data_IF_686720224523
#
_entry.id   IF_686720224523
#
_cell.length_a   1.000
_cell.length_b   1.000
_cell.length_c   1.000
_cell.angle_alpha   90.00
_cell.angle_beta   90.00
_cell.angle_gamma   90.00
#
_symmetry.space_group_name_H-M   'P 1'
#
loop_
_entity.id
_entity.type
_entity.pdbx_description
1 polymer ?
#
# COMPACT_ATOMS: atom_id res chain seq x y z
N UNK A 1 6.73 -41.39 -20.46
CA UNK A 1 8.10 -41.94 -19.41
C UNK A 1 8.20 -41.65 -18.33
N UNK A 2 8.17 -42.50 -17.43
CA UNK A 2 7.94 -42.01 -16.03
C UNK A 2 9.44 -42.04 -15.40
N UNK A 3 10.02 -41.03 -15.23
CA UNK A 3 11.37 -40.68 -14.70
C UNK A 3 11.39 -40.93 -13.30
N UNK A 4 11.51 -42.38 -12.70
CA UNK A 4 11.72 -42.18 -10.93
C UNK A 4 13.04 -41.83 -10.67
N UNK A 5 12.76 -41.46 -9.32
CA UNK A 5 14.36 -41.00 -9.01
C UNK A 5 14.28 -41.60 -7.36
N UNK A 6 15.55 -41.74 -6.95
CA UNK A 6 15.39 -42.05 -5.34
C UNK A 6 15.97 -41.23 -4.46
N UNK A 7 15.26 -41.14 -3.31
CA UNK A 7 16.41 -39.86 -2.70
C UNK A 7 15.69 -39.85 -1.16
N UNK A 8 16.84 -40.16 -0.18
CA UNK A 8 16.50 -40.24 0.90
C UNK A 8 16.41 -38.86 1.64
N UNK A 9 15.89 -38.89 2.55
CA UNK A 9 15.46 -37.37 3.34
C UNK A 9 17.08 -37.57 4.66
N UNK A 10 17.66 -36.85 4.54
CA UNK A 10 18.93 -36.88 5.62
C UNK A 10 18.68 -36.43 6.53
N UNK A 11 19.19 -37.70 7.46
CA UNK A 11 18.82 -38.57 8.65
C UNK A 11 17.99 -39.15 9.29
N UNK A 12 16.91 -39.36 8.49
CA UNK A 12 16.10 -40.47 8.34
C UNK A 12 16.42 -42.17 7.77
N UNK A 13 15.97 -42.85 8.66
CA UNK A 13 16.14 -44.60 8.89
C UNK A 13 14.99 -45.08 7.68
N UNK A 14 14.33 -44.60 7.14
CA UNK A 14 13.26 -45.52 6.73
C UNK A 14 13.40 -44.75 4.89
N UNK A 15 13.64 -46.07 4.18
CA UNK A 15 13.24 -46.32 2.85
C UNK A 15 11.76 -45.44 1.95
N UNK A 16 12.14 -44.19 2.12
CA UNK A 16 10.47 -43.31 1.50
C UNK A 16 11.01 -43.12 0.07
N UNK A 17 10.17 -44.01 -0.78
CA UNK A 17 10.18 -44.09 -2.30
C UNK A 17 9.32 -42.80 -2.62
N UNK A 18 9.56 -41.88 -3.52
CA UNK A 18 9.34 -40.79 -4.02
C UNK A 18 9.09 -40.55 -5.36
N UNK A 19 7.79 -40.38 -6.44
CA UNK A 19 8.06 -40.11 -7.52
C UNK A 19 7.12 -38.75 -7.89
N UNK A 20 7.53 -37.87 -9.18
CA UNK A 20 7.18 -36.79 -9.86
C UNK A 20 6.10 -37.62 -10.50
N UNK A 21 4.48 -36.64 -10.50
CA UNK A 21 4.05 -37.36 -12.09
C UNK A 21 3.06 -36.15 -12.09
N UNK A 22 3.03 -35.78 -13.62
CA UNK A 22 2.18 -34.94 -14.23
C UNK A 22 0.55 -35.29 -14.36
N UNK A 23 -0.49 -35.53 -13.23
CA UNK A 23 -1.85 -36.02 -13.24
C UNK A 23 -2.42 -36.05 -14.28
N UNK A 24 -3.73 -36.42 -14.65
CA UNK A 24 -4.94 -36.53 -15.44
C UNK A 24 -5.59 -35.15 -15.30
N UNK A 25 -5.13 -34.44 -14.91
CA UNK A 25 -6.18 -32.70 -14.06
C UNK A 25 -4.75 -31.92 -14.68
N UNK A 26 -3.80 -32.27 -15.10
CA UNK A 26 -2.48 -31.22 -15.95
C UNK A 26 -2.08 -30.77 -14.30
N UNK A 27 -1.88 -30.74 -13.67
CA UNK A 27 -1.04 -30.26 -12.00
C UNK A 27 -0.07 -31.42 -11.81
N UNK A 28 1.05 -31.00 -11.21
CA UNK A 28 2.72 -31.61 -11.55
C UNK A 28 2.63 -31.84 -9.77
N UNK A 29 2.36 -33.24 -9.30
CA UNK A 29 2.44 -33.85 -8.17
C UNK A 29 3.51 -34.56 -7.54
N UNK A 30 4.03 -34.59 -6.76
CA UNK A 30 4.99 -35.67 -5.82
C UNK A 30 4.14 -36.71 -4.70
N UNK A 31 4.47 -37.72 -4.89
CA UNK A 31 4.00 -38.94 -4.01
C UNK A 31 5.18 -39.55 -3.67
N UNK A 32 4.85 -39.94 -2.19
CA UNK A 32 5.97 -40.67 -1.27
C UNK A 32 5.09 -42.11 -0.69
N UNK A 33 5.77 -43.26 -1.18
CA UNK A 33 5.69 -44.75 -0.69
C UNK A 33 6.25 -45.16 1.07
N UNK A 34 5.92 -45.24 1.42
CA UNK A 34 6.49 -46.21 2.87
C UNK A 34 6.18 -47.26 2.69
N UNK A 35 7.47 -48.31 2.31
CA UNK A 35 7.09 -49.32 2.22
C UNK A 35 8.13 -50.12 1.36
N UNK A 36 8.90 -51.15 1.85
CA UNK A 36 9.81 -52.15 1.05
C UNK A 36 9.46 -52.19 -0.08
N UNK A 37 10.69 -51.58 -0.97
CA UNK A 37 10.16 -52.10 -2.85
C UNK A 37 8.74 -51.13 -2.97
N UNK A 38 8.31 -49.97 -2.79
CA UNK A 38 7.09 -49.26 -3.50
C UNK A 38 5.43 -49.97 -3.06
N UNK A 39 6.06 -50.98 -2.04
CA UNK A 39 4.11 -51.75 -2.10
C UNK A 39 3.45 -50.65 -0.65
N UNK A 40 3.69 -49.66 -0.57
CA UNK A 40 3.03 -49.05 0.83
C UNK A 40 1.97 -48.10 0.17
N UNK A 41 1.43 -47.78 0.77
CA UNK A 41 0.36 -46.57 0.30
C UNK A 41 0.49 -45.65 -0.40
N UNK A 42 0.70 -45.64 -0.95
CA UNK A 42 0.63 -44.32 -1.77
C UNK A 42 0.02 -42.52 -1.55
N UNK A 43 0.59 -41.50 -1.11
CA UNK A 43 0.25 -40.31 -0.22
C UNK A 43 1.05 -39.09 -1.03
N UNK A 44 0.09 -38.42 -1.55
CA UNK A 44 0.66 -37.01 -2.23
C UNK A 44 1.15 -36.10 -0.49
N UNK A 45 2.36 -35.66 -0.96
CA UNK A 45 3.09 -34.55 -0.32
C UNK A 45 3.51 -33.30 -1.39
N UNK A 46 3.36 -33.09 -2.04
CA UNK A 46 3.56 -32.11 -2.92
C UNK A 46 2.81 -31.82 -3.82
N UNK A 47 2.14 -30.93 -4.29
CA UNK A 47 1.51 -30.15 -5.24
C UNK A 47 1.82 -29.04 -6.26
N UNK A 48 2.36 -28.59 -7.18
CA UNK A 48 3.06 -27.41 -8.09
C UNK A 48 1.75 -26.58 -7.76
N UNK A 49 0.47 -27.02 -7.86
CA UNK A 49 -0.20 -26.18 -7.67
C UNK A 49 -1.09 -26.29 -6.71
N UNK A 50 -1.63 -25.22 -5.42
CA UNK A 50 -2.77 -25.98 -4.66
C UNK A 50 -4.05 -25.91 -5.09
N UNK A 51 -4.15 -24.62 -5.60
CA UNK A 51 -5.66 -24.69 -6.21
C UNK A 51 -5.69 -25.02 -7.80
N UNK A 52 -6.93 -26.09 -7.90
CA UNK A 52 -6.43 -26.72 -9.18
C UNK A 52 -7.33 -25.74 -10.37
N UNK A 53 -8.44 -24.63 -10.02
CA UNK A 53 -8.63 -23.88 -10.95
C UNK A 53 -6.98 -23.09 -11.77
N UNK A 54 -5.93 -22.66 -10.81
CA UNK A 54 -5.13 -21.87 -11.37
C UNK A 54 -4.09 -22.79 -12.24
N UNK A 55 -4.22 -24.38 -12.48
CA UNK A 55 -3.44 -24.91 -13.30
C UNK A 55 -3.68 -24.59 -15.04
N UNK A 56 -2.89 -23.98 -15.51
CA UNK A 56 -3.01 -23.28 -16.76
C UNK A 56 -3.52 -24.28 -17.44
N UNK A 57 -4.22 -24.05 -18.86
CA UNK A 57 -5.12 -24.78 -18.96
C UNK A 57 -6.02 -25.77 -19.10
N UNK A 58 -6.39 -26.03 -17.41
CA UNK A 58 -7.20 -26.96 -17.06
C UNK A 58 -8.84 -27.01 -17.26
N UNK A 59 -9.57 -26.01 -17.96
CA UNK A 59 -10.43 -25.84 -18.70
C UNK A 59 -10.11 -25.66 -20.20
N UNK A 60 -9.27 -25.86 -20.97
CA UNK A 60 -8.55 -25.59 -22.01
C UNK A 60 -9.30 -23.98 -22.80
N UNK A 61 -8.85 -24.15 -23.97
CA UNK A 61 -8.80 -22.55 -24.62
C UNK A 61 -10.16 -22.13 -24.11
N UNK A 62 -10.33 -20.65 -23.65
CA UNK A 62 -11.58 -19.81 -23.81
C UNK A 62 -12.02 -20.38 -22.33
N UNK A 63 -11.99 -21.37 -21.70
CA UNK A 63 -12.58 -21.87 -20.64
C UNK A 63 -12.48 -21.14 -18.96
N UNK A 64 -13.56 -21.41 -18.57
CA UNK A 64 -13.32 -20.77 -17.13
C UNK A 64 -13.34 -21.49 -16.23
N UNK A 65 -12.59 -21.93 -15.16
CA UNK A 65 -12.24 -22.34 -14.03
C UNK A 65 -13.28 -22.29 -12.72
N UNK A 66 -14.01 -22.92 -11.80
CA UNK A 66 -14.73 -22.25 -11.23
C UNK A 66 -14.93 -23.51 -9.86
N UNK A 67 -15.39 -22.91 -8.59
CA UNK A 67 -15.84 -24.15 -7.29
C UNK A 67 -17.14 -24.35 -7.99
N UNK A 68 -17.99 -25.77 -7.81
CA UNK A 68 -19.10 -25.82 -7.21
C UNK A 68 -19.15 -27.16 -6.26
N UNK A 69 -19.59 -27.23 -5.27
CA UNK A 69 -19.81 -28.05 -4.21
C UNK A 69 -18.31 -28.51 -4.01
N UNK A 70 -16.90 -27.55 -3.94
CA UNK A 70 -15.74 -28.05 -3.49
C UNK A 70 -15.08 -28.51 -4.87
N UNK A 71 -15.90 -29.00 -6.29
CA UNK A 71 -15.20 -29.58 -7.20
C UNK A 71 -14.90 -28.63 -8.36
N UNK A 72 -13.67 -28.51 -8.85
CA UNK A 72 -13.84 -27.72 -10.10
C UNK A 72 -14.25 -27.80 -11.34
N UNK A 73 -15.39 -27.32 -11.44
CA UNK A 73 -16.03 -27.34 -12.62
C UNK A 73 -15.49 -26.11 -13.87
N UNK A 74 -16.11 -26.20 -14.99
CA UNK A 74 -15.56 -25.91 -16.63
C UNK A 74 -16.46 -25.01 -16.88
N UNK A 75 -16.27 -23.52 -17.32
CA UNK A 75 -17.91 -23.09 -18.44
C UNK A 75 -17.03 -22.19 -19.10
N UNK A 76 -17.52 -21.96 -20.21
CA UNK A 76 -17.78 -20.79 -20.55
C UNK A 76 -17.83 -19.41 -20.20
N UNK A 77 -17.04 -18.34 -20.95
CA UNK A 77 -17.05 -16.80 -20.36
C UNK A 77 -18.62 -15.80 -20.63
N UNK A 78 -19.23 -16.06 -21.63
CA UNK A 78 -20.27 -15.17 -21.32
C UNK A 78 -21.70 -16.60 -22.48
N UNK A 79 -22.44 -16.41 -23.13
CA UNK A 79 -23.19 -16.67 -23.76
C UNK A 79 -22.60 -16.16 -25.49
N UNK A 80 -21.93 -15.53 -25.39
CA UNK A 80 -21.26 -15.48 -26.59
C UNK A 80 -20.24 -16.88 -26.67
N UNK A 81 -19.92 -17.58 -26.25
CA UNK A 81 -19.31 -18.51 -26.69
C UNK A 81 -19.63 -19.85 -26.59
N UNK A 82 -19.24 -20.96 -26.90
CA UNK A 82 -20.12 -22.10 -27.30
C UNK A 82 -18.94 -23.70 -26.68
N UNK A 83 -19.19 -24.52 -25.68
CA UNK A 83 -18.48 -25.33 -25.31
C UNK A 83 -17.67 -26.31 -26.71
N UNK A 84 -16.57 -26.44 -26.85
CA UNK A 84 -15.87 -27.35 -27.72
C UNK A 84 -16.55 -28.50 -27.86
N UNK A 85 -16.89 -29.05 -26.26
CA UNK A 85 -17.11 -30.39 -26.11
C UNK A 85 -18.29 -30.39 -24.97
N UNK A 86 -19.90 -30.78 -25.49
CA UNK A 86 -20.79 -30.36 -24.84
C UNK A 86 -20.78 -31.32 -23.00
N UNK A 87 -20.62 -33.02 -23.76
CA UNK A 87 -19.63 -33.60 -22.23
C UNK A 87 -18.70 -33.60 -21.76
N UNK A 88 -17.45 -32.95 -22.42
CA UNK A 88 -16.22 -32.62 -21.95
C UNK A 88 -15.85 -31.11 -21.78
N UNK A 89 -16.52 -30.50 -20.51
CA UNK A 89 -15.65 -28.84 -20.13
C UNK A 89 -14.52 -28.78 -20.14
N UNK A 90 -13.74 -29.18 -20.07
CA UNK A 90 -11.80 -29.27 -20.11
C UNK A 90 -11.59 -29.13 -21.56
N UNK A 91 -12.56 -29.62 -22.74
CA UNK A 91 -11.90 -29.17 -24.02
C UNK A 91 -11.99 -27.49 -23.96
N UNK A 92 -12.39 -26.85 -23.65
CA UNK A 92 -12.76 -25.24 -23.24
C UNK A 92 -14.11 -24.93 -24.47
N UNK A 93 -13.52 -23.70 -24.79
CA UNK A 93 -15.16 -23.04 -25.34
C UNK A 93 -14.26 -21.80 -26.63
N UNK A 94 -15.30 -22.43 -27.59
CA UNK A 94 -15.08 -21.20 -29.03
C UNK A 94 -15.88 -19.96 -29.05
N UNK A 95 -15.70 -19.28 -29.65
CA UNK A 95 -16.82 -17.94 -30.27
C UNK A 95 -17.74 -18.72 -31.26
N UNK A 96 -18.63 -18.30 -30.69
CA UNK A 96 -19.98 -18.19 -31.95
C UNK A 96 -19.89 -17.50 -32.73
N UNK A 97 -19.09 -16.52 -32.99
CA UNK A 97 -18.61 -15.83 -33.77
C UNK A 97 -17.39 -15.12 -33.55
N UNK A 98 -16.53 -15.57 -34.95
CA UNK A 98 -15.02 -14.80 -34.35
C UNK A 98 -14.87 -13.82 -34.62
N UNK A 99 -13.64 -12.97 -34.19
CA UNK A 99 -13.60 -11.33 -34.02
C UNK A 99 -13.03 -11.09 -35.65
N UNK A 100 -12.39 -12.12 -36.47
CA UNK A 100 -12.17 -11.05 -37.77
C UNK A 100 -13.46 -11.16 -38.95
N UNK A 101 -14.30 -12.31 -38.37
CA UNK A 101 -15.53 -12.41 -39.15
C UNK A 101 -16.63 -11.37 -38.76
N UNK A 102 -16.45 -10.80 -37.73
CA UNK A 102 -17.48 -9.94 -37.01
C UNK A 102 -18.40 -8.50 -37.90
N UNK A 103 -19.65 -8.85 -38.28
CA UNK A 103 -20.50 -8.53 -38.84
C UNK A 103 -20.78 -6.81 -38.74
N UNK A 104 -20.15 -6.62 -36.79
CA UNK A 104 -20.50 -5.70 -36.55
C UNK A 104 -19.33 -4.95 -35.49
N UNK A 105 -19.91 -3.99 -34.56
CA UNK A 105 -18.36 -3.67 -33.59
C UNK A 105 -18.28 -4.88 -32.65
N UNK A 106 -16.86 -4.64 -32.72
CA UNK A 106 -16.33 -5.55 -31.07
C UNK A 106 -16.20 -5.21 -30.28
N UNK A 107 -16.58 -5.42 -28.92
CA UNK A 107 -16.29 -4.95 -27.71
C UNK A 107 -16.18 -5.79 -26.99
N UNK A 108 -15.60 -5.36 -25.62
CA UNK A 108 -15.36 -6.40 -24.23
C UNK A 108 -16.51 -6.70 -23.49
N UNK A 109 -16.58 -8.16 -23.46
CA UNK A 109 -16.78 -8.52 -22.24
C UNK A 109 -16.16 -8.57 -21.07
N UNK A 110 -16.92 -8.23 -19.88
CA UNK A 110 -16.38 -7.88 -18.25
C UNK A 110 -16.67 -8.77 -17.72
N UNK A 111 -15.73 -9.74 -17.38
CA UNK A 111 -15.86 -10.99 -16.12
C UNK A 111 -15.17 -10.66 -14.85
N UNK A 112 -15.66 -10.22 -14.19
CA UNK A 112 -15.93 -9.41 -12.51
C UNK A 112 -14.94 -11.16 -11.65
N UNK A 113 -14.43 -10.96 -10.56
CA UNK A 113 -13.68 -11.74 -9.94
C UNK A 113 -12.99 -12.95 -10.72
N UNK A 114 -12.53 -12.74 -11.76
CA UNK A 114 -12.19 -13.15 -13.05
C UNK A 114 -10.58 -13.13 -13.55
N UNK A 115 -9.79 -14.16 -13.30
CA UNK A 115 -8.14 -13.90 -13.75
C UNK A 115 -7.99 -14.91 -15.04
N UNK A 116 -7.63 -14.37 -16.04
CA UNK A 116 -6.95 -14.81 -17.31
C UNK A 116 -5.42 -15.29 -16.93
N UNK A 117 -5.08 -17.03 -17.33
CA UNK A 117 -4.01 -17.01 -17.37
C UNK A 117 -3.42 -17.63 -18.68
N UNK A 118 -2.14 -17.47 -18.83
CA UNK A 118 -1.47 -17.25 -20.36
C UNK A 118 0.03 -18.12 -20.10
N UNK A 119 0.62 -18.82 -20.38
CA UNK A 119 1.97 -19.48 -20.91
C UNK A 119 3.18 -19.31 -22.04
N UNK A 120 3.96 -18.60 -21.28
CA UNK A 120 4.86 -18.92 -20.04
C UNK A 120 4.10 -17.68 -19.49
N UNK A 121 4.16 -17.52 -17.82
CA UNK A 121 3.38 -16.62 -17.66
C UNK A 121 4.24 -15.18 -17.69
N UNK A 122 3.29 -14.32 -17.56
CA UNK A 122 4.05 -12.63 -17.66
C UNK A 122 4.55 -12.56 -16.94
N UNK A 123 6.06 -12.45 -17.47
CA UNK A 123 7.25 -11.92 -15.89
C UNK A 123 8.27 -10.86 -16.62
N UNK A 124 7.58 -10.01 -17.49
CA UNK A 124 8.06 -8.54 -17.96
C UNK A 124 7.53 -8.28 -18.78
N UNK A 125 6.68 -7.05 -19.70
CA UNK A 125 6.50 -6.47 -20.41
C UNK A 125 4.81 -5.63 -21.06
N UNK A 126 4.07 -5.65 -20.09
CA UNK A 126 3.09 -5.20 -20.42
C UNK A 126 2.30 -4.27 -19.06
N UNK A 127 3.03 -3.51 -18.29
CA UNK A 127 2.70 -2.42 -17.42
C UNK A 127 2.47 -1.38 -18.25
N UNK A 128 1.53 -1.25 -18.10
CA UNK A 128 0.37 0.35 -18.29
C UNK A 128 -0.15 0.45 -16.66
N UNK A 129 0.02 1.39 -16.03
CA UNK A 129 -0.40 2.13 -14.62
C UNK A 129 -1.52 3.05 -14.96
N UNK A 130 -2.58 2.97 -15.14
CA UNK A 130 -4.00 3.64 -15.49
C UNK A 130 -5.15 2.78 -15.37
N UNK A 131 -6.30 4.08 -14.39
CA UNK A 131 -7.67 3.34 -14.10
C UNK A 131 -8.40 2.04 -15.02
N UNK A 132 -9.22 1.33 -14.52
CA UNK A 132 -9.61 0.25 -14.83
C UNK A 132 -10.35 0.52 -16.82
N UNK A 133 -10.60 1.90 -17.06
CA UNK A 133 -10.82 2.38 -18.41
C UNK A 133 -9.91 1.91 -19.63
N UNK A 134 -8.84 2.46 -18.85
CA UNK A 134 -7.59 2.20 -19.45
C UNK A 134 -7.27 0.96 -20.33
N UNK A 135 -7.23 0.01 -19.35
CA UNK A 135 -6.53 -1.28 -19.33
C UNK A 135 -8.08 -2.25 -20.39
N UNK A 136 -9.16 -2.21 -20.49
CA UNK A 136 -10.23 -2.63 -21.45
C UNK A 136 -10.26 -1.85 -22.86
N UNK A 137 -9.86 -0.51 -22.86
CA UNK A 137 -9.60 0.44 -24.22
C UNK A 137 -8.58 0.07 -24.98
N UNK A 138 -7.45 -0.17 -24.05
CA UNK A 138 -5.97 -0.56 -24.56
C UNK A 138 -5.94 -2.03 -25.33
N UNK A 139 -6.58 -2.63 -24.91
CA UNK A 139 -6.97 -3.99 -25.08
C UNK A 139 -7.98 -3.87 -26.76
N UNK A 140 -9.17 -3.52 -26.43
CA UNK A 140 -9.67 -3.26 -27.41
C UNK A 140 -9.09 -2.72 -29.02
N UNK A 141 -8.30 -1.70 -28.63
CA UNK A 141 -7.86 -1.02 -29.76
C UNK A 141 -6.60 -1.63 -30.50
N UNK A 142 -6.42 -2.55 -29.53
CA UNK A 142 -4.84 -3.63 -30.07
C UNK A 142 -5.46 -4.68 -30.85
N UNK A 143 -5.00 -4.85 -32.28
CA UNK A 143 -5.74 -6.02 -33.26
C UNK A 143 -5.06 -7.42 -32.08
N UNK A 144 -4.00 -7.31 -31.80
CA UNK A 144 -3.05 -8.32 -31.32
C UNK A 144 -3.53 -9.13 -30.11
N UNK A 145 -4.07 -8.24 -29.01
CA UNK A 145 -4.70 -8.40 -27.55
C UNK A 145 -6.53 -9.04 -27.88
N UNK A 146 -6.42 -10.44 -27.26
CA UNK A 146 -7.62 -11.08 -27.08
C UNK A 146 -8.35 -10.73 -26.06
N UNK A 147 -7.66 -10.58 -25.28
CA UNK A 147 -7.99 -10.93 -23.67
C UNK A 147 -7.46 -9.41 -22.79
N UNK A 148 -7.36 -9.25 -21.56
CA UNK A 148 -6.93 -7.97 -20.66
C UNK A 148 -7.23 -8.81 -19.31
N UNK A 149 -6.13 -8.58 -17.91
CA UNK A 149 -6.50 -8.88 -16.53
C UNK A 149 -6.73 -7.71 -15.88
N UNK A 150 -7.25 -7.21 -15.09
CA UNK A 150 -6.59 -6.21 -14.18
C UNK A 150 -7.11 -6.69 -12.66
N UNK A 151 -5.84 -6.63 -11.70
CA UNK A 151 -5.67 -6.91 -10.59
C UNK A 151 -5.71 -6.09 -9.58
N UNK A 152 -6.46 -6.03 -8.89
CA UNK A 152 -6.95 -4.75 -7.89
C UNK A 152 -6.71 -5.14 -6.64
N UNK A 153 -5.28 -5.76 -6.36
CA UNK A 153 -4.20 -6.50 -4.82
C UNK A 153 -4.04 -4.80 -4.46
N UNK A 154 -4.09 -3.55 -4.99
CA UNK A 154 -3.48 -2.39 -4.71
C UNK A 154 -2.32 -2.30 -5.79
N UNK A 155 -1.79 -2.88 -6.72
CA UNK A 155 -1.07 -2.75 -7.81
C UNK A 155 -1.43 -1.82 -9.04
N UNK A 156 -2.82 -2.23 -9.58
CA UNK A 156 -3.16 -1.44 -10.79
C UNK A 156 -2.56 -2.13 -11.44
N UNK A 157 -2.07 -3.17 -11.48
CA UNK A 157 -1.31 -3.98 -12.87
C UNK A 157 -2.63 -4.70 -13.67
N UNK A 158 -2.54 -3.68 -14.93
CA UNK A 158 -3.00 -4.26 -16.53
C UNK A 158 -2.10 -5.23 -17.34
N UNK A 159 -2.33 -6.52 -17.22
CA UNK A 159 -1.80 -8.11 -18.42
C UNK A 159 -2.68 -7.59 -19.38
N UNK A 160 -2.58 -7.77 -20.68
CA UNK A 160 -2.87 -7.87 -22.05
C UNK A 160 -2.74 -9.26 -22.26
N UNK A 161 -3.69 -10.06 -23.00
CA UNK A 161 -3.45 -11.49 -24.05
C UNK A 161 -3.38 -11.61 -24.72
N UNK A 162 -2.12 -11.83 -25.70
CA UNK A 162 -1.90 -11.87 -26.89
C UNK A 162 -2.12 -13.41 -27.17
N UNK A 163 -1.96 -14.34 -26.65
CA UNK A 163 -1.75 -15.31 -27.19
C UNK A 163 -3.65 -16.18 -27.53
N UNK A 164 -3.98 -16.87 -28.72
CA UNK A 164 -4.78 -17.38 -28.96
C UNK A 164 -5.58 -18.41 -27.86
N UNK A 165 -4.64 -18.95 -26.76
CA UNK A 165 -4.60 -19.66 -25.62
C UNK A 165 -4.94 -18.72 -24.76
N UNK A 166 -5.96 -18.68 -24.17
CA UNK A 166 -6.63 -17.92 -22.99
C UNK A 166 -7.28 -18.73 -22.23
N UNK A 167 -6.79 -19.32 -20.73
CA UNK A 167 -7.85 -20.27 -20.14
C UNK A 167 -7.93 -19.27 -18.48
N UNK A 168 -9.20 -19.36 -18.45
CA UNK A 168 -9.24 -18.68 -16.80
C UNK A 168 -9.61 -19.19 -15.88
N UNK A 169 -9.79 -18.73 -14.65
CA UNK A 169 -10.62 -19.03 -13.27
C UNK A 169 -11.13 -17.55 -12.77
N UNK A 170 -12.43 -18.34 -12.13
CA UNK A 170 -13.48 -17.47 -11.13
C UNK A 170 -13.50 -17.64 -10.11
N UNK A 171 -13.83 -16.97 -9.37
CA UNK A 171 -14.09 -17.20 -7.92
C UNK A 171 -14.03 -16.14 -7.06
N UNK A 172 -15.13 -15.65 -5.56
CA UNK A 172 -15.59 -14.82 -5.38
C UNK A 172 -14.86 -13.44 -4.57
N UNK A 173 -14.06 -14.64 -3.82
CA UNK A 173 -12.96 -13.68 -3.51
C UNK A 173 -11.48 -12.81 -4.06
N UNK A 174 -11.32 -13.25 -5.28
CA UNK A 174 -10.83 -12.87 -6.40
C UNK A 174 -11.00 -11.31 -7.02
N UNK A 175 -9.39 -10.29 -6.31
CA UNK A 175 -9.55 -8.89 -6.31
C UNK A 175 -9.16 -8.46 -7.90
N UNK A 176 -9.54 -9.45 -8.92
CA UNK A 176 -9.50 -8.71 -10.11
C UNK A 176 -10.61 -8.71 -11.13
N UNK A 177 -10.41 -8.29 -11.78
CA UNK A 177 -11.58 -8.17 -13.47
C UNK A 177 -10.83 -8.09 -14.33
N UNK A 178 -11.27 -9.43 -15.16
CA UNK A 178 -11.00 -9.44 -16.91
C UNK A 178 -11.95 -8.86 -17.73
N UNK A 179 -11.31 -9.33 -19.10
CA UNK A 179 -11.89 -8.33 -19.97
C UNK A 179 -11.61 -9.37 -21.37
N UNK A 180 -12.63 -9.89 -22.25
CA UNK A 180 -12.16 -10.47 -23.44
C UNK A 180 -13.32 -9.72 -24.75
N UNK A 181 -12.56 -10.22 -25.70
CA UNK A 181 -13.13 -9.42 -27.22
C UNK A 181 -14.15 -10.63 -27.31
N UNK A 182 -15.45 -9.85 -27.81
CA UNK A 182 -16.79 -10.78 -28.31
C UNK A 182 -17.02 -9.40 -29.18
N UNK A 183 -17.72 -10.80 -30.48
CA UNK A 183 -18.35 -9.69 -31.32
C UNK A 183 -20.05 -9.28 -30.97
N UNK A 184 -20.33 -8.23 -31.70
CA UNK A 184 -21.78 -7.55 -30.97
C UNK A 184 -21.78 -7.55 -29.54
N UNK A 185 -22.97 -7.22 -29.01
CA UNK A 185 -23.68 -7.04 -27.70
C UNK A 185 -22.70 -8.31 -26.55
N UNK A 186 -22.12 -7.87 -26.03
CA UNK A 186 -21.88 -8.74 -24.40
C UNK A 186 -23.10 -9.18 -24.14
N UNK A 187 -23.29 -10.52 -23.83
CA UNK A 187 -24.17 -11.55 -23.53
C UNK A 187 -23.89 -12.27 -21.96
N UNK A 188 -23.75 -11.76 -20.87
CA UNK A 188 -23.00 -12.27 -19.45
C UNK A 188 -24.11 -14.08 -19.33
N UNK A 189 -23.68 -14.76 -19.09
CA UNK A 189 -24.02 -16.18 -18.19
C UNK A 189 -24.68 -15.39 -17.21
N UNK A 190 -26.61 -16.08 -17.38
CA UNK A 190 -27.04 -15.64 -16.15
C UNK A 190 -26.70 -15.95 -14.90
N UNK A 191 -26.96 -14.87 -14.14
CA UNK A 191 -26.54 -14.76 -12.79
C UNK A 191 -27.30 -16.26 -11.75
N UNK A 192 -26.58 -16.98 -11.17
CA UNK A 192 -27.27 -17.83 -10.46
C UNK A 192 -28.47 -17.02 -9.03
N UNK A 193 -27.94 -16.12 -9.22
CA UNK A 193 -29.01 -15.11 -7.91
C UNK A 193 -30.43 -14.16 -8.87
N UNK A 194 -30.54 -14.59 -9.96
CA UNK A 194 -31.64 -14.08 -10.91
C UNK A 194 -32.78 -14.37 -11.67
N UNK A 195 -32.88 -15.75 -10.29
CA UNK A 195 -34.48 -16.58 -11.13
C UNK A 195 -35.54 -16.20 -10.49
N UNK A 196 -35.72 -15.39 -9.50
CA UNK A 196 -37.38 -15.16 -9.45
C UNK A 196 -37.98 -13.55 -9.69
N UNK A 197 -38.22 -13.33 -11.37
CA UNK A 197 -39.88 -12.96 -11.06
C UNK A 197 -39.77 -12.51 -12.53
N UNK A 198 -40.38 -13.58 -13.65
CA UNK A 198 -41.37 -13.01 -14.82
C UNK A 198 -42.56 -13.90 -14.76
N UNK A 199 -43.86 -13.57 -14.37
CA UNK A 199 -45.18 -13.51 -15.01
C UNK A 199 -46.22 -12.71 -14.33
N UNK A 200 -45.99 -11.04 -15.01
CA UNK A 200 -47.47 -10.21 -15.83
C UNK A 200 -48.38 -10.54 -14.80
N UNK A 201 -48.51 -9.32 -14.56
CA UNK A 201 -49.90 -8.89 -14.10
C UNK A 201 -49.54 -7.17 -14.39
N UNK A 202 -50.08 -6.84 -16.31
CA UNK A 202 -49.49 -5.14 -16.51
C UNK A 202 -50.51 -4.47 -15.83
N UNK A 203 -50.33 -2.76 -15.52
CA UNK A 203 -50.68 -1.54 -14.98
C UNK A 203 -50.89 -1.37 -13.77
N UNK A 204 -51.21 -2.40 -12.68
CA UNK A 204 -50.85 -1.90 -11.07
C UNK A 204 -49.45 -1.73 -10.37
N UNK A 205 -48.54 -2.37 -10.75
CA UNK A 205 -47.14 -2.73 -10.50
C UNK A 205 -46.76 -1.42 -11.11
N UNK A 206 -46.77 -1.43 -12.24
CA UNK A 206 -46.30 0.06 -12.66
C UNK A 206 -46.36 1.07 -11.89
N UNK A 207 -47.52 1.35 -11.29
CA UNK A 207 -48.02 2.63 -10.36
C UNK A 207 -47.63 2.66 -9.30
N UNK A 208 -47.43 1.38 -8.54
CA UNK A 208 -46.73 1.10 -7.18
C UNK A 208 -45.08 1.33 -7.47
N UNK A 209 -44.70 1.05 -7.81
CA UNK A 209 -43.02 0.83 -8.58
C UNK A 209 -42.81 2.76 -8.91
N UNK A 210 -43.31 3.45 -9.91
CA UNK A 210 -43.07 4.87 -9.99
C UNK A 210 -43.21 5.17 -8.55
N UNK A 211 -44.68 5.15 -7.60
CA UNK A 211 -44.38 5.60 -6.42
C UNK A 211 -43.73 5.66 -5.83
N UNK A 212 -43.09 4.38 -5.01
CA UNK A 212 -42.11 3.90 -4.29
C UNK A 212 -40.67 5.01 -4.83
N UNK A 213 -40.20 4.64 -6.64
CA UNK A 213 -39.04 5.54 -6.71
C UNK A 213 -39.17 6.81 -6.78
N UNK A 214 -40.64 7.74 -6.80
CA UNK A 214 -40.65 9.02 -6.58
C UNK A 214 -40.59 9.22 -5.02
N UNK A 215 -40.91 8.63 -4.08
CA UNK A 215 -40.95 8.89 -2.79
C UNK A 215 -39.70 8.65 -2.23
N UNK A 216 -38.75 7.56 -2.91
CA UNK A 216 -37.24 7.70 -2.35
C UNK A 216 -36.07 8.03 -2.93
N UNK A 217 -36.57 9.26 -4.36
CA UNK A 217 -35.35 9.79 -4.83
C UNK A 217 -35.95 10.74 -4.07
N UNK A 218 -37.12 11.53 -3.02
CA UNK A 218 -37.39 12.63 -2.64
C UNK A 218 -37.08 12.57 -1.22
N UNK A 219 -36.84 11.29 -0.91
CA UNK A 219 -36.20 10.88 0.28
C UNK A 219 -34.60 10.98 0.23
N UNK A 220 -33.95 10.62 -0.83
CA UNK A 220 -32.48 10.85 -1.22
C UNK A 220 -32.53 12.19 -1.41
N UNK A 221 -33.16 12.81 -1.81
CA UNK A 221 -32.96 14.54 -2.11
C UNK A 221 -32.70 15.35 -0.64
N UNK A 222 -33.99 15.03 0.17
CA UNK A 222 -34.13 15.59 1.57
C UNK A 222 -32.96 15.50 2.35
N UNK A 223 -32.41 13.84 2.00
CA UNK A 223 -31.24 13.54 3.11
C UNK A 223 -30.08 14.28 2.62
N UNK A 224 -29.91 14.44 0.75
CA UNK A 224 -28.57 14.90 0.28
C UNK A 224 -28.76 16.38 0.59
N UNK A 225 -30.21 16.96 0.65
CA UNK A 225 -30.10 18.68 1.53
C UNK A 225 -29.57 18.51 2.69
N UNK A 226 -30.24 17.85 3.53
CA UNK A 226 -30.06 17.50 4.75
C UNK A 226 -28.14 17.33 4.95
N UNK A 227 -27.71 16.60 4.21
CA UNK A 227 -26.33 16.46 4.20
C UNK A 227 -25.11 17.66 3.99
N UNK A 228 -25.82 18.22 2.76
CA UNK A 228 -25.58 19.08 2.40
C UNK A 228 -25.39 20.41 3.12
N UNK A 229 -26.53 20.68 4.03
CA UNK A 229 -26.82 21.52 4.96
C UNK A 229 -25.52 21.50 6.19
N UNK A 230 -25.77 20.43 6.48
CA UNK A 230 -24.37 19.77 7.55
C UNK A 230 -22.97 20.17 7.28
N UNK A 231 -22.67 19.55 6.28
CA UNK A 231 -21.79 20.02 5.13
C UNK A 231 -20.99 21.33 4.70
N UNK A 232 -22.06 22.10 4.63
CA UNK A 232 -22.29 23.63 4.25
C UNK A 232 -21.82 24.38 5.29
N UNK A 233 -22.41 24.04 6.43
CA UNK A 233 -22.39 24.82 7.76
C UNK A 233 -21.53 24.50 8.48
N UNK A 234 -21.05 23.06 8.19
CA UNK A 234 -19.51 22.29 9.07
C UNK A 234 -18.36 23.31 8.16
N UNK A 235 -18.60 24.12 7.03
CA UNK A 235 -17.98 25.22 6.19
C UNK A 235 -17.87 26.50 6.85
N UNK A 236 -18.40 26.77 7.66
CA UNK A 236 -19.14 28.08 8.50
C UNK A 236 -19.22 28.12 9.72
N UNK A 237 -19.05 26.65 10.65
CA UNK A 237 -18.42 26.78 11.96
C UNK A 237 -16.55 27.02 12.38
N UNK A 238 -16.43 27.97 12.28
CA UNK A 238 -15.39 28.85 12.84
C UNK A 238 -15.04 28.45 14.51
N UNK A 239 -15.56 27.49 15.17
CA UNK A 239 -16.06 27.60 16.67
C UNK A 239 -16.18 26.04 17.05
N UNK A 240 -15.54 25.05 16.60
CA UNK A 240 -15.51 23.89 16.99
C UNK A 240 -14.80 23.05 17.30
N UNK A 241 -13.67 23.24 17.91
CA UNK A 241 -12.16 22.06 17.40
C UNK A 241 -11.76 21.95 18.68
N UNK A 242 -12.10 22.47 19.78
CA UNK A 242 -11.42 21.78 21.25
C UNK A 242 -11.58 20.71 22.17
N UNK A 243 -12.62 19.71 21.92
CA UNK A 243 -12.40 18.90 22.48
C UNK A 243 -11.81 17.54 21.76
N UNK A 244 -11.79 17.57 20.24
CA UNK A 244 -10.92 16.80 19.13
C UNK A 244 -9.32 17.11 19.21
N UNK A 245 -8.92 18.23 19.41
CA UNK A 245 -7.16 18.53 20.10
C UNK A 245 -7.13 18.29 20.69
N UNK A 246 -7.93 17.71 22.02
CA UNK A 246 -7.14 17.41 23.58
C UNK A 246 -7.05 15.71 22.96
N UNK A 247 -8.17 15.19 22.45
CA UNK A 247 -7.43 13.07 22.46
C UNK A 247 -6.33 13.36 21.37
N UNK A 248 -6.32 14.40 20.33
CA UNK A 248 -4.66 13.88 19.44
C UNK A 248 -3.87 14.40 20.25
N UNK A 249 -3.93 15.10 20.93
CA UNK A 249 -2.83 15.57 21.74
C UNK A 249 -2.42 14.44 22.75
N UNK A 250 -3.42 14.18 23.55
CA UNK A 250 -3.43 12.50 24.47
C UNK A 250 -2.85 11.18 23.86
N UNK A 251 -2.79 10.76 22.41
CA UNK A 251 -2.54 9.95 21.76
C UNK A 251 -1.05 10.02 21.50
N UNK A 252 -0.40 10.84 21.88
CA UNK A 252 1.15 11.22 21.68
C UNK A 252 2.10 10.91 20.10
N UNK A 253 0.30 10.93 18.66
CA UNK A 253 0.91 11.29 17.41
C UNK A 253 0.54 12.18 17.29
N UNK A 254 2.06 12.54 15.98
CA UNK A 254 1.56 14.28 15.74
C UNK A 254 0.54 14.69 14.80
N UNK A 255 0.21 15.88 15.37
CA UNK A 255 -1.44 16.47 14.78
C UNK A 255 -1.03 17.40 13.48
N UNK A 256 -1.67 17.03 12.23
CA UNK A 256 -1.70 17.46 10.90
C UNK A 256 -2.01 18.91 10.99
N UNK A 257 -1.70 19.66 10.81
CA UNK A 257 -1.86 21.26 11.41
C UNK A 257 -1.94 22.04 9.46
N UNK A 258 -2.97 22.73 9.78
CA UNK A 258 -3.21 23.63 8.47
C UNK A 258 -1.85 24.45 8.26
N UNK A 259 -1.55 24.98 6.95
CA UNK A 259 -0.47 26.40 7.07
C UNK A 259 -1.10 27.70 7.37
N UNK A 260 -2.45 27.96 7.41
CA UNK A 260 -2.94 28.86 8.43
C UNK A 260 -2.95 28.96 9.46
N UNK A 261 -3.32 27.80 10.53
CA UNK A 261 -2.67 27.92 11.61
C UNK A 261 -1.50 28.03 12.51
N UNK A 262 -0.61 27.27 11.28
CA UNK A 262 0.83 27.44 11.91
C UNK A 262 1.35 28.90 11.58
N UNK A 263 0.75 29.97 10.39
CA UNK A 263 1.17 30.96 10.07
C UNK A 263 0.64 31.69 11.34
N UNK A 264 -0.58 31.74 11.84
CA UNK A 264 -1.64 32.50 13.07
C UNK A 264 -1.10 31.87 14.27
N UNK A 265 -0.15 30.96 14.77
CA UNK A 265 0.53 30.53 16.06
C UNK A 265 2.05 31.03 15.85
N UNK A 266 2.79 31.37 14.66
CA UNK A 266 3.43 32.10 14.36
C UNK A 266 3.80 33.83 14.30
N UNK A 267 2.54 34.06 14.06
CA UNK A 267 2.50 35.60 13.90
C UNK A 267 2.85 35.78 12.65
N UNK A 268 2.27 35.11 11.76
CA UNK A 268 3.16 35.37 10.50
C UNK A 268 4.77 35.16 10.47
N UNK A 269 5.48 34.13 10.58
CA UNK A 269 6.83 33.83 10.92
C UNK A 269 7.68 34.50 11.79
N UNK A 270 7.41 35.73 12.73
CA UNK A 270 8.04 36.94 13.20
C UNK A 270 9.09 36.31 13.56
N UNK A 271 8.94 35.55 15.22
CA UNK A 271 10.17 34.84 15.80
C UNK A 271 10.95 34.34 15.67
N UNK A 272 12.24 34.30 14.80
CA UNK A 272 12.93 33.00 13.83
C UNK A 272 14.15 32.90 15.08
N UNK A 273 14.07 32.03 15.14
CA UNK A 273 15.19 30.72 16.47
C UNK A 273 16.43 30.78 15.64
N UNK A 274 16.30 30.33 14.47
CA UNK A 274 17.35 29.83 13.75
C UNK A 274 17.00 29.81 12.08
N UNK A 275 18.03 29.53 10.76
CA UNK A 275 17.96 29.29 9.89
C UNK A 275 19.52 28.35 9.72
N UNK A 276 19.13 27.57 8.31
CA UNK A 276 19.88 26.87 8.06
C UNK A 276 19.98 26.16 6.69
N UNK A 277 21.09 25.45 5.95
CA UNK A 277 20.51 24.58 4.92
C UNK A 277 19.04 23.50 4.40
N UNK A 278 18.35 23.57 5.76
CA UNK A 278 17.72 22.83 5.80
C UNK A 278 16.00 23.80 5.68
N UNK A 279 16.09 25.27 5.91
CA UNK A 279 15.29 25.62 5.86
C UNK A 279 15.04 26.71 7.32
N UNK A 280 14.27 27.50 7.71
CA UNK A 280 13.87 28.72 8.88
C UNK A 280 13.25 27.92 10.34
N UNK A 281 13.23 27.73 11.60
CA UNK A 281 12.79 27.63 12.38
C UNK A 281 12.00 29.09 13.02
N UNK A 282 11.10 28.90 13.52
CA UNK A 282 10.25 30.33 13.79
C UNK A 282 9.57 29.37 15.51
N UNK A 283 9.51 30.74 16.14
CA UNK A 283 8.80 30.67 17.72
C UNK A 283 7.14 30.56 17.93
N UNK A 284 6.22 29.43 17.79
CA UNK A 284 5.28 29.77 17.62
C UNK A 284 4.15 29.44 19.43
N UNK A 285 3.05 29.80 19.24
CA UNK A 285 2.15 29.44 20.48
C UNK A 285 0.35 28.89 19.36
N UNK A 286 0.54 27.31 19.79
CA UNK A 286 -0.18 26.83 19.18
C UNK A 286 -1.66 27.54 20.34
N UNK A 287 -2.66 27.05 19.41
CA UNK A 287 -4.48 27.36 20.26
C UNK A 287 -4.62 26.88 21.58
N UNK A 288 -4.28 25.61 21.82
CA UNK A 288 -4.24 25.11 23.06
C UNK A 288 -2.22 25.47 24.50
N UNK A 289 -2.38 26.90 23.90
CA UNK A 289 -1.22 27.70 24.71
C UNK A 289 -0.01 27.12 24.79
N UNK A 290 0.36 25.99 23.72
CA UNK A 290 1.53 25.16 23.92
C UNK A 290 2.81 25.91 23.49
N UNK A 291 3.94 26.57 23.68
CA UNK A 291 4.82 27.61 23.09
C UNK A 291 5.87 25.87 21.95
N UNK A 292 5.86 26.36 20.89
CA UNK A 292 6.15 25.05 20.05
C UNK A 292 7.08 26.09 18.88
N UNK A 293 8.47 25.17 18.42
CA UNK A 293 9.37 25.47 17.42
C UNK A 293 9.07 24.83 15.62
N UNK A 294 8.62 25.84 14.80
CA UNK A 294 8.01 25.32 14.01
C UNK A 294 8.80 25.53 12.95
N UNK A 295 9.43 24.34 12.28
CA UNK A 295 10.70 24.53 10.94
C UNK A 295 10.24 24.29 10.21
N UNK A 296 10.18 25.54 9.31
CA UNK A 296 9.71 25.44 7.73
C UNK A 296 11.18 25.12 6.88
N UNK A 297 10.64 23.72 5.81
CA UNK A 297 11.31 23.17 5.09
C UNK A 297 11.85 24.03 3.65
N UNK A 298 12.93 24.40 2.99
CA UNK A 298 12.95 25.08 1.73
C UNK A 298 13.14 24.24 0.97
N UNK A 299 13.16 24.16 -0.28
CA UNK A 299 13.26 23.18 -1.67
C UNK A 299 12.37 22.40 -1.61
N UNK A 300 12.15 22.37 -3.13
CA UNK A 300 11.12 22.00 -3.44
C UNK A 300 11.64 20.16 -3.66
N UNK A 301 12.50 19.90 -3.78
CA UNK A 301 13.00 17.96 -3.96
C UNK A 301 13.69 17.49 -2.42
N UNK A 302 14.84 18.22 -1.75
CA UNK A 302 15.46 18.56 -1.02
C UNK A 302 15.06 18.34 0.34
N UNK A 303 13.57 19.94 0.45
CA UNK A 303 12.58 20.12 1.54
C UNK A 303 11.66 18.55 1.51
N UNK A 304 11.04 18.58 0.61
CA UNK A 304 10.40 17.42 0.32
C UNK A 304 10.63 15.86 0.76
N UNK A 305 12.26 15.17 0.52
CA UNK A 305 12.86 14.09 0.99
C UNK A 305 13.27 14.23 2.94
N UNK A 306 13.48 15.56 3.09
CA UNK A 306 13.08 15.65 4.21
C UNK A 306 12.64 15.65 5.26
N UNK A 307 11.37 16.32 4.37
CA UNK A 307 9.76 16.25 5.69
C UNK A 307 9.87 14.94 6.11
N UNK A 308 9.63 14.07 4.58
CA UNK A 308 9.26 12.54 4.70
C UNK A 308 10.47 12.02 5.51
N UNK A 309 11.30 11.89 5.63
CA UNK A 309 12.43 11.42 6.61
C UNK A 309 12.01 11.81 7.73
N UNK A 310 12.02 12.82 8.24
CA UNK A 310 11.56 13.54 10.04
C UNK A 310 9.97 12.78 9.94
N UNK A 311 8.95 13.12 9.28
CA UNK A 311 8.42 12.33 9.65
C UNK A 311 8.24 11.04 10.01
N UNK A 312 8.80 9.84 8.76
CA UNK A 312 8.81 8.65 9.12
C UNK A 312 9.80 8.38 10.59
N UNK A 313 10.54 9.34 10.08
CA UNK A 313 11.20 8.47 11.59
C UNK A 313 10.97 8.61 13.15
N UNK A 314 10.81 10.33 12.82
CA UNK A 314 10.45 10.28 14.52
C UNK A 314 8.88 10.30 14.92
N UNK A 315 8.25 10.53 14.27
CA UNK A 315 6.34 9.85 14.82
C UNK A 315 6.28 8.73 15.21
N UNK A 316 6.99 7.71 15.40
CA UNK A 316 7.20 6.80 15.96
C UNK A 316 8.15 6.58 16.71
N UNK A 317 9.25 7.48 17.01
CA UNK A 317 9.91 7.49 18.66
C UNK A 317 9.84 8.54 19.43
N UNK A 318 9.54 8.19 20.69
CA UNK A 318 9.17 8.23 21.90
C UNK A 318 9.96 8.43 22.95
N UNK A 319 11.11 9.15 23.43
CA UNK A 319 12.09 9.14 24.48
C UNK A 319 12.60 10.25 25.04
N UNK A 320 12.73 10.14 26.13
CA UNK A 320 13.03 11.79 26.78
C UNK A 320 14.36 12.74 26.24
N UNK A 321 15.52 11.65 26.12
CA UNK A 321 16.54 12.65 25.56
C UNK A 321 16.55 12.95 23.40
N UNK A 322 14.77 12.70 22.93
CA UNK A 322 14.55 12.79 21.36
C UNK A 322 13.46 14.26 21.63
N UNK A 323 14.19 15.08 20.92
CA UNK A 323 12.94 16.31 20.70
C UNK A 323 11.68 15.75 19.79
N UNK A 324 10.50 15.99 20.71
CA UNK A 324 9.29 15.43 20.28
C UNK A 324 8.67 16.12 19.35
N UNK A 325 8.19 15.89 18.23
CA UNK A 325 7.76 15.84 17.13
C UNK A 325 6.22 16.07 17.58
N UNK A 326 5.36 17.47 17.99
CA UNK A 326 4.03 17.63 18.19
C UNK A 326 3.36 17.80 16.59
N UNK A 327 3.62 17.99 15.80
CA UNK A 327 2.67 17.34 14.36
C UNK A 327 3.51 18.17 13.27
N UNK A 328 2.49 18.36 12.09
CA UNK A 328 3.17 18.68 10.73
C UNK A 328 1.97 19.54 9.76
N UNK A 329 2.55 20.14 9.05
CA UNK A 329 1.95 20.52 7.72
C UNK A 329 2.36 20.17 6.48
N UNK A 330 1.67 19.69 5.65
CA UNK A 330 1.95 18.96 4.20
C UNK A 330 0.34 19.49 3.24
N UNK A 331 0.77 20.90 2.94
CA UNK A 331 -0.17 21.62 1.85
C UNK A 331 0.41 22.08 0.77
N UNK A 332 -0.10 21.92 -0.28
CA UNK A 332 0.89 22.24 -1.57
C UNK A 332 2.24 21.92 -1.50
N UNK A 333 2.80 23.20 -1.68
CA UNK A 333 4.22 23.44 -1.61
C UNK A 333 4.69 23.48 0.01
N UNK A 334 4.16 23.52 1.01
CA UNK A 334 4.93 23.87 2.31
C UNK A 334 4.90 23.06 3.15
N UNK A 335 6.14 22.44 3.73
CA UNK A 335 5.99 21.52 4.05
C UNK A 335 7.07 21.77 5.74
N UNK A 336 5.82 22.07 6.74
CA UNK A 336 6.45 22.38 8.21
C UNK A 336 6.48 21.40 9.53
N UNK A 337 7.66 20.97 10.15
CA UNK A 337 7.45 20.48 11.01
C UNK A 337 7.21 21.08 12.69
N UNK A 338 6.45 21.04 13.33
CA UNK A 338 6.10 21.40 14.68
C UNK A 338 6.33 20.68 15.93
N UNK A 339 7.55 21.07 16.82
CA UNK A 339 8.68 20.32 17.41
C UNK A 339 8.16 20.83 18.66
N UNK A 340 7.46 20.22 20.14
CA UNK A 340 8.67 21.04 21.19
C UNK A 340 9.19 22.33 21.77
N UNK A 341 9.20 22.95 22.03
CA UNK A 341 10.21 24.33 22.15
C UNK A 341 11.26 24.13 23.24
N UNK A 342 12.33 24.30 23.03
CA UNK A 342 13.41 24.17 24.07
C UNK A 342 14.08 25.63 24.45
N UNK A 343 13.87 25.57 25.84
CA UNK A 343 14.23 27.31 26.17
C UNK A 343 15.68 27.63 25.84
N UNK A 344 16.41 27.04 26.68
CA UNK A 344 17.85 26.93 26.21
C UNK A 344 18.39 26.89 25.06
N UNK A 345 18.10 26.60 24.11
CA UNK A 345 18.38 26.25 22.66
C UNK A 345 19.16 25.43 22.64
N UNK A 346 20.23 25.70 21.38
CA UNK A 346 21.13 24.75 21.00
C UNK A 346 22.34 24.31 21.86
N UNK A 347 23.20 23.56 21.93
CA UNK A 347 24.83 23.48 22.71
C UNK A 347 25.74 24.15 22.04
N UNK A 348 25.50 24.13 21.09
CA UNK A 348 26.55 25.35 20.54
C UNK A 348 27.28 26.59 21.30
N UNK A 349 25.80 27.15 20.94
CA UNK A 349 25.80 28.35 21.81
C UNK A 349 26.83 28.50 23.21
N UNK A 350 26.12 27.21 24.07
CA UNK A 350 27.23 27.14 25.11
C UNK A 350 28.47 27.24 25.45
N UNK A 351 29.03 26.00 23.95
CA UNK A 351 30.03 25.31 24.04
C UNK A 351 31.11 26.40 23.08
N UNK A 352 30.49 27.27 22.24
CA UNK A 352 31.14 28.28 20.98
C UNK A 352 31.01 30.06 21.22
N UNK A 353 30.72 30.62 22.81
CA UNK A 353 30.34 31.77 22.77
C UNK A 353 31.43 32.59 23.03
N UNK A 354 31.27 33.81 22.30
CA UNK A 354 32.22 34.80 22.40
C UNK A 354 32.94 35.50 23.90
N UNK A 355 33.71 35.73 23.95
CA UNK A 355 34.74 36.00 25.27
C UNK A 355 33.96 36.77 25.90
N UNK A 356 33.08 37.95 25.31
CA UNK A 356 32.01 38.85 25.76
C UNK A 356 31.00 38.59 26.46
N UNK A 357 30.74 36.86 26.43
CA UNK A 357 29.55 36.25 26.95
C UNK A 357 29.95 35.28 28.12
N UNK A 358 30.82 35.25 28.49
CA UNK A 358 31.61 34.38 30.11
C UNK A 358 31.06 34.05 30.85
N UNK A 359 29.64 34.28 31.01
CA UNK A 359 28.33 34.09 32.11
C UNK A 359 27.87 33.37 31.82
N UNK A 360 27.57 32.19 30.65
CA UNK A 360 26.88 31.49 30.19
C UNK A 360 27.49 30.06 30.14
N UNK A 361 28.66 29.96 30.64
CA UNK A 361 29.66 28.66 31.00
C UNK A 361 28.47 27.76 31.59
N UNK A 362 28.47 26.36 30.85
CA UNK A 362 28.13 25.30 31.52
C UNK A 362 29.09 24.83 32.79
N UNK A 363 28.08 24.30 34.02
CA UNK A 363 29.09 23.39 34.76
C UNK A 363 29.52 22.45 34.13
N UNK A 364 30.34 21.43 34.98
CA UNK A 364 30.99 20.51 34.71
C UNK A 364 29.71 19.47 34.77
N UNK A 365 28.86 19.28 35.55
CA UNK A 365 27.84 18.47 36.00
C UNK A 365 27.05 18.87 35.43
N UNK A 366 26.47 19.84 34.52
CA UNK A 366 25.51 19.82 33.59
C UNK A 366 26.36 19.41 32.05
N UNK A 367 27.46 19.48 31.87
CA UNK A 367 28.32 19.07 30.61
C UNK A 367 28.34 17.11 30.97
N UNK A 368 28.14 17.06 31.68
CA UNK A 368 28.23 15.16 31.77
C UNK A 368 27.18 14.67 31.70
N UNK A 369 26.09 15.11 32.25
CA UNK A 369 24.45 14.85 32.11
C UNK A 369 23.90 15.26 30.53
N UNK A 370 24.50 16.59 29.83
CA UNK A 370 23.94 16.62 28.82
C UNK A 370 24.65 15.50 28.00
N UNK A 371 26.11 15.10 27.99
CA UNK A 371 26.49 14.07 27.55
C UNK A 371 26.20 12.64 27.62
N UNK A 372 25.55 12.23 28.80
CA UNK A 372 25.14 11.02 29.19
C UNK A 372 23.63 11.18 28.35
N UNK A 373 22.72 12.02 28.37
CA UNK A 373 21.86 12.07 28.41
C UNK A 373 21.44 11.85 26.25
N UNK A 374 22.84 12.82 26.09
CA UNK A 374 22.76 12.28 24.47
C UNK A 374 23.09 10.99 23.91
N UNK A 375 23.85 10.49 24.83
CA UNK A 375 24.03 9.07 24.65
C UNK A 375 22.56 7.91 24.84
N UNK A 376 22.28 8.25 25.44
CA UNK A 376 20.81 7.51 26.12
C UNK A 376 19.95 7.74 25.02
N UNK A 377 19.97 9.05 24.20
CA UNK A 377 19.14 8.95 23.15
C UNK A 377 19.35 8.51 21.59
N UNK A 378 21.11 8.36 21.32
CA UNK A 378 21.49 8.03 20.75
C UNK A 378 21.35 5.66 20.62
N UNK A 379 21.90 5.30 22.24
CA UNK A 379 21.35 4.44 22.34
C UNK A 379 19.76 3.69 21.97
N UNK A 380 18.95 4.87 22.74
CA UNK A 380 17.71 4.32 22.34
C UNK A 380 17.36 4.12 19.92
N UNK A 381 17.80 4.78 19.78
CA UNK A 381 17.69 4.78 18.13
C UNK A 381 18.51 3.72 17.43
N UNK A 382 19.65 3.67 18.22
CA UNK A 382 20.25 2.39 17.77
C UNK A 382 19.69 1.21 17.79
N UNK A 383 19.52 0.83 19.19
CA UNK A 383 19.34 -0.66 19.82
C UNK A 383 17.88 -0.78 20.39
N UNK A 384 16.93 0.05 20.66
CA UNK A 384 15.72 -0.23 21.31
C UNK A 384 14.67 0.63 20.12
N UNK A 385 14.71 1.11 19.13
CA UNK A 385 13.62 1.35 18.12
C UNK A 385 13.80 -0.35 17.49
N UNK A 386 12.68 -0.44 16.88
CA UNK A 386 12.34 -1.59 15.84
C UNK A 386 12.97 -1.89 14.63
N UNK A 387 13.41 -0.53 13.93
CA UNK A 387 14.21 -0.29 13.47
C UNK A 387 15.35 0.69 13.47
N UNK A 388 16.76 -0.13 13.19
CA UNK A 388 17.76 0.43 13.72
C UNK A 388 17.77 2.28 13.01
N UNK A 389 18.14 3.46 13.42
CA UNK A 389 17.81 4.45 13.21
C UNK A 389 19.14 5.07 13.40
N UNK A 390 19.96 5.84 12.38
CA UNK A 390 21.19 6.49 12.16
C UNK A 390 20.57 7.47 12.42
N UNK A 391 21.10 8.69 13.01
CA UNK A 391 20.88 9.92 12.89
C UNK A 391 21.27 11.01 11.88
N UNK A 392 23.00 10.44 11.53
CA UNK A 392 23.97 11.07 10.30
C UNK A 392 24.02 12.65 10.54
N UNK A 393 23.23 13.41 11.82
CA UNK A 393 24.05 14.19 11.98
C UNK A 393 24.07 15.04 13.40
N UNK A 394 24.47 13.89 14.14
CA UNK A 394 24.94 13.97 15.48
C UNK A 394 26.37 15.50 15.52
N UNK A 395 26.12 16.64 15.94
CA UNK A 395 26.81 17.60 16.58
C UNK A 395 26.42 18.87 17.64
N UNK A 396 27.05 19.62 18.21
CA UNK A 396 26.28 20.47 18.94
C UNK A 396 24.86 20.98 18.65
N UNK A 397 25.19 22.18 17.20
CA UNK A 397 23.79 22.12 16.79
C UNK A 397 22.76 21.69 16.92
N UNK A 398 22.45 20.64 17.15
CA UNK A 398 21.81 19.23 17.05
C UNK A 398 21.40 18.82 18.18
N UNK A 399 21.97 19.36 19.53
CA UNK A 399 21.65 19.18 20.84
C UNK A 399 20.87 20.44 21.33
N UNK A 400 19.78 19.97 21.67
CA UNK A 400 18.40 21.28 22.22
C UNK A 400 18.92 20.72 23.65
N UNK A 401 18.43 22.35 24.45
CA UNK A 401 18.55 21.69 25.79
C UNK A 401 17.39 22.63 26.40
N UNK A 402 16.41 21.84 27.11
CA UNK A 402 15.47 21.83 28.02
C UNK A 402 15.59 23.63 29.22
N UNK A 403 14.67 23.74 30.00
CA UNK A 403 14.77 24.53 30.80
C UNK A 403 15.62 24.04 32.21
N UNK A 404 15.62 22.59 32.46
CA UNK A 404 16.82 21.97 33.31
C UNK A 404 18.33 21.95 33.00
N UNK A 405 18.43 21.67 31.26
CA UNK A 405 19.84 21.66 30.87
C UNK A 405 20.03 20.36 30.39
N UNK A 406 18.34 19.80 30.05
CA UNK A 406 18.80 18.31 30.03
C UNK A 406 18.95 18.66 28.60
N UNK A 407 19.44 17.38 28.28
CA UNK A 407 20.16 17.22 26.52
C UNK A 407 18.63 16.28 25.46
N UNK A 408 18.46 17.10 24.67
CA UNK A 408 17.24 15.91 23.30
C UNK A 408 17.98 16.33 22.15
N UNK A 409 18.20 14.92 21.44
CA UNK A 409 18.55 15.37 20.08
C UNK A 409 17.88 15.25 19.20
N UNK A 410 17.87 16.47 18.03
CA UNK A 410 16.89 17.00 17.46
C UNK A 410 17.05 16.58 15.60
N UNK A 411 16.38 17.33 14.71
CA UNK A 411 17.02 17.08 13.63
C UNK A 411 17.26 15.75 12.30
N UNK A 412 16.29 15.28 12.72
CA UNK A 412 16.33 14.09 12.04
C UNK A 412 16.54 14.02 10.16
N UNK A 413 16.09 15.27 10.05
CA UNK A 413 16.48 15.63 8.02
C UNK A 413 17.21 14.85 7.19
N UNK A 414 18.37 13.90 8.22
CA UNK A 414 19.19 13.38 7.28
C UNK A 414 19.39 11.83 7.86
N UNK A 415 18.34 11.44 8.52
CA UNK A 415 18.52 9.99 9.43
C UNK A 415 18.27 8.93 8.49
N UNK A 416 18.16 7.60 9.15
CA UNK A 416 18.20 6.27 8.00
C UNK A 416 17.89 5.52 8.58
N UNK A 417 16.72 4.44 8.22
CA UNK A 417 16.38 3.17 8.72
C UNK A 417 17.02 2.00 8.03
N UNK A 418 17.27 1.23 9.14
CA UNK A 418 18.40 0.23 8.88
C UNK A 418 17.47 -1.23 9.26
N UNK A 419 17.04 -2.29 8.18
CA UNK A 419 16.64 -3.76 8.98
C UNK A 419 18.08 -4.20 9.68
N UNK A 420 17.39 -4.61 10.91
CA UNK A 420 18.29 -5.44 11.57
C UNK A 420 18.91 -6.66 10.83
N UNK A 421 18.71 -7.33 10.01
CA UNK A 421 19.10 -7.92 9.16
C UNK A 421 20.00 -8.02 7.90
N UNK A 422 20.03 -6.75 8.19
CA UNK A 422 20.91 -6.17 6.69
C UNK A 422 22.39 -5.55 7.03
N UNK A 423 23.36 -6.09 8.29
CA UNK A 423 23.97 -6.01 8.98
C UNK A 423 25.12 -5.47 7.85
N UNK A 424 25.10 -5.94 6.36
CA UNK A 424 26.77 -6.46 5.90
C UNK A 424 26.90 -5.40 4.58
N UNK A 425 26.05 -4.87 4.26
CA UNK A 425 26.16 -3.82 3.19
C UNK A 425 25.51 -2.37 2.92
N UNK A 426 25.63 -1.23 3.40
CA UNK A 426 25.68 -0.03 3.46
C UNK A 426 26.03 0.53 1.63
N UNK A 427 25.07 0.09 1.20
CA UNK A 427 25.08 1.10 0.14
C UNK A 427 24.85 2.85 0.08
N UNK A 428 25.64 3.16 0.64
CA UNK A 428 25.13 4.73 0.97
C UNK A 428 25.41 5.72 -0.42
N UNK A 429 24.12 5.13 -1.09
CA UNK A 429 24.05 6.27 -2.45
C UNK A 429 24.82 7.52 -2.50
N UNK A 430 25.01 8.40 -1.37
CA UNK A 430 25.59 9.95 -0.70
C UNK A 430 26.08 9.94 0.49
N UNK A 431 27.36 10.21 0.56
CA UNK A 431 27.77 10.75 2.11
C UNK A 431 26.78 11.92 2.28
N UNK A 432 26.55 11.82 3.15
CA UNK A 432 25.51 13.29 4.34
C UNK A 432 25.99 13.39 5.43
N UNK A 433 25.99 14.46 6.40
CA UNK A 433 26.42 15.00 7.56
C UNK A 433 27.60 16.29 7.70
N UNK A 434 27.59 16.56 8.53
CA UNK A 434 28.31 17.67 9.04
C UNK A 434 29.64 17.08 8.87
N UNK A 435 30.97 17.98 7.90
CA UNK A 435 31.95 17.82 7.99
C UNK A 435 32.61 18.39 8.99
N UNK A 436 33.77 17.48 9.74
CA UNK A 436 34.22 17.52 11.32
C UNK A 436 33.92 16.25 12.07
N UNK A 437 32.29 16.14 11.92
CA UNK A 437 31.70 15.10 12.43
C UNK A 437 31.30 13.85 11.79
N UNK A 438 31.96 13.69 10.74
CA UNK A 438 31.74 12.63 9.48
C UNK A 438 32.71 11.70 10.18
N UNK A 439 32.08 10.12 10.29
CA UNK A 439 33.58 9.38 10.52
C UNK A 439 34.41 8.90 9.29
N UNK A 440 35.52 8.41 9.51
CA UNK A 440 36.50 8.53 8.54
C UNK A 440 36.53 7.75 7.26
#
# INVERSE_FOLDING_TARGET
MINMAFTTDYGESNDVFRFLRMDNDGNLRIYSSSGNNGSGNITQTWAAVTDQCQVYGFCGNMGICSYKDSKPVCGCPSQNFEPVNEHDGRKGCKRKVEIEDCPGDVTMLQLEHTMFLTYPPELSDQLVTLAIVACRTNCLASSTCTASTLVADGSGFCYLKTPNFVSGYQGAVLPSTSFIKVCGQAIPNPSPYQEASAKDNDSLHTMVIVSVVMASLLALFVVGIGFWCLLYNSNKSGRMSVQYELVDYASGAPVKFSYKELQQSTKVFLERLGEGGFGAVYKGTLANRMVVAVKQLEGIEQGERQFRMEVATISSTHHLNLVRLVGFCCEGRHRLLVYEFLKNGSLDKFLFTSKDQSGKSLKWENRFNIALATARGITYLHEECRDCIIHCDIKPENILLDEAYTAKVSDFGLARLMNPKDHRHLSLASIRGTRGYLAP
#
